data_IF_211112092563
#
_entry.id   IF_211112092563
#
_cell.length_a   1.000
_cell.length_b   1.000
_cell.length_c   1.000
_cell.angle_alpha   90.00
_cell.angle_beta   90.00
_cell.angle_gamma   90.00
#
_symmetry.space_group_name_H-M   'P 1'
#
loop_
_entity.id
_entity.type
_entity.pdbx_description
1 polymer ?
#
# COMPACT_ATOMS: atom_id res chain seq x y z
N UNK A 1 -24.93 -39.65 42.37
CA UNK A 1 -24.66 -40.57 41.49
C UNK A 1 -24.70 -39.69 40.26
N UNK A 2 -25.06 -38.45 39.85
CA UNK A 2 -24.88 -37.86 39.06
C UNK A 2 -23.33 -37.16 38.68
N UNK A 3 -22.74 -37.18 39.67
CA UNK A 3 -21.41 -35.79 40.03
C UNK A 3 -20.01 -37.00 39.53
N UNK A 4 -20.69 -38.34 39.84
CA UNK A 4 -19.10 -39.38 39.33
C UNK A 4 -19.33 -39.86 38.29
N UNK A 5 -20.29 -39.69 37.63
CA UNK A 5 -20.25 -40.00 35.44
C UNK A 5 -19.66 -38.75 34.80
N UNK A 6 -19.48 -37.44 35.41
CA UNK A 6 -18.87 -36.00 34.61
C UNK A 6 -17.54 -36.54 34.60
N UNK A 7 -16.73 -36.51 35.66
CA UNK A 7 -15.39 -36.59 35.65
C UNK A 7 -14.76 -37.89 35.27
N UNK A 8 -15.46 -39.18 34.56
CA UNK A 8 -14.62 -40.52 33.96
C UNK A 8 -14.92 -40.11 32.34
N UNK A 9 -15.83 -39.56 32.04
CA UNK A 9 -15.91 -38.80 31.22
C UNK A 9 -15.12 -37.98 30.04
N UNK A 10 -14.67 -36.98 31.55
CA UNK A 10 -13.63 -36.09 31.24
C UNK A 10 -12.30 -36.43 31.10
N UNK A 11 -11.99 -37.28 31.51
CA UNK A 11 -10.82 -38.54 32.05
C UNK A 11 -10.55 -38.73 30.69
N UNK A 12 -11.59 -39.91 30.26
CA UNK A 12 -11.34 -40.56 29.06
C UNK A 12 -11.16 -39.86 27.86
N UNK A 13 -12.11 -38.62 27.82
CA UNK A 13 -11.45 -37.57 26.49
C UNK A 13 -10.43 -36.63 26.71
N UNK A 14 -9.76 -37.02 27.33
CA UNK A 14 -8.35 -36.21 27.63
C UNK A 14 -7.03 -37.45 27.19
N UNK A 15 -7.76 -38.39 27.51
CA UNK A 15 -6.51 -39.71 26.75
C UNK A 15 -6.24 -39.80 26.02
N UNK A 16 -7.80 -39.81 25.39
CA UNK A 16 -8.08 -39.81 23.67
C UNK A 16 -7.22 -38.86 22.99
N UNK A 17 -6.94 -37.85 23.49
CA UNK A 17 -6.74 -36.84 23.09
C UNK A 17 -5.31 -36.48 23.10
N UNK A 18 -4.62 -37.05 24.15
CA UNK A 18 -3.41 -37.25 24.35
C UNK A 18 -2.58 -38.32 23.21
N UNK A 19 -3.58 -39.31 22.72
CA UNK A 19 -2.86 -40.50 21.57
C UNK A 19 -2.73 -39.83 20.48
N UNK A 20 -3.79 -38.46 20.14
CA UNK A 20 -3.65 -38.88 18.50
C UNK A 20 -2.86 -37.39 18.33
N UNK A 21 -2.20 -36.57 19.25
CA UNK A 21 -1.03 -35.87 19.13
C UNK A 21 0.27 -36.93 18.71
N UNK A 22 0.41 -38.09 19.27
CA UNK A 22 1.55 -38.69 19.30
C UNK A 22 1.63 -39.50 17.78
N UNK A 23 0.81 -39.12 17.19
CA UNK A 23 0.42 -39.69 15.41
C UNK A 23 0.76 -38.55 14.59
N UNK A 24 0.91 -38.10 14.84
CA UNK A 24 0.76 -36.32 13.60
C UNK A 24 2.59 -36.55 13.27
N UNK A 25 3.41 -36.59 12.29
CA UNK A 25 4.24 -36.69 11.54
C UNK A 25 4.36 -35.27 11.60
N UNK A 26 5.85 -34.72 12.32
CA UNK A 26 6.36 -33.21 11.98
C UNK A 26 6.18 -32.73 10.89
N UNK A 27 5.04 -31.51 10.52
CA UNK A 27 5.33 -30.86 9.55
C UNK A 27 6.91 -30.22 9.01
N UNK A 28 7.69 -30.23 7.50
CA UNK A 28 8.48 -29.89 7.83
C UNK A 28 8.18 -28.30 8.25
N UNK A 29 9.29 -27.77 8.83
CA UNK A 29 10.00 -26.49 9.13
C UNK A 29 9.42 -25.46 8.09
N UNK A 30 8.28 -24.56 8.32
CA UNK A 30 8.44 -23.22 7.62
C UNK A 30 9.47 -22.91 7.92
N UNK A 31 10.04 -22.47 6.79
CA UNK A 31 11.48 -21.42 6.69
C UNK A 31 10.90 -19.77 7.60
N UNK A 32 11.77 -20.43 8.81
CA UNK A 32 11.94 -18.80 9.32
C UNK A 32 12.29 -17.83 8.39
N UNK A 33 11.60 -16.69 9.03
CA UNK A 33 12.26 -15.39 8.16
C UNK A 33 13.79 -15.31 7.98
N UNK A 34 14.26 -15.26 6.94
CA UNK A 34 15.75 -15.59 6.88
C UNK A 34 15.95 -13.86 6.57
N UNK A 35 17.02 -13.85 8.34
CA UNK A 35 17.32 -12.53 8.13
C UNK A 35 18.75 -12.19 7.37
N UNK A 36 18.48 -11.69 6.15
CA UNK A 36 19.44 -10.91 5.53
C UNK A 36 19.35 -9.75 6.28
N UNK A 37 20.14 -9.02 7.19
CA UNK A 37 20.05 -7.65 7.29
C UNK A 37 20.95 -6.97 6.24
N UNK A 38 20.70 -6.22 5.68
CA UNK A 38 21.22 -5.05 5.27
C UNK A 38 21.91 -4.77 6.24
N UNK A 39 23.69 -5.31 6.64
CA UNK A 39 24.66 -4.76 7.33
C UNK A 39 25.60 -4.04 7.09
N UNK A 40 25.44 -3.23 7.44
CA UNK A 40 26.74 -1.89 7.71
C UNK A 40 26.18 -0.70 7.00
N UNK A 41 25.25 0.30 7.02
CA UNK A 41 24.86 1.40 7.20
C UNK A 41 25.86 2.25 8.10
N UNK A 42 26.29 3.17 7.69
CA UNK A 42 27.24 3.97 8.49
C UNK A 42 26.15 4.71 9.26
N UNK A 43 26.87 5.32 10.34
CA UNK A 43 25.90 6.23 11.55
C UNK A 43 26.15 7.62 10.77
N UNK A 44 26.60 8.28 9.41
CA UNK A 44 26.33 9.25 8.48
C UNK A 44 25.27 8.51 7.64
N UNK A 45 25.02 7.77 7.07
CA UNK A 45 23.58 7.19 6.46
C UNK A 45 22.39 7.47 7.35
N UNK A 46 22.82 6.53 8.36
CA UNK A 46 21.60 6.87 9.60
C UNK A 46 20.94 8.12 9.77
N UNK A 47 21.93 8.89 9.88
CA UNK A 47 21.68 10.35 10.70
C UNK A 47 21.32 11.23 9.33
N UNK A 48 21.50 10.88 7.95
CA UNK A 48 20.77 11.08 6.84
C UNK A 48 18.90 10.53 6.05
N UNK A 49 18.88 9.65 7.13
CA UNK A 49 17.56 8.97 6.77
C UNK A 49 16.26 9.71 8.01
N UNK A 50 17.29 10.47 8.81
CA UNK A 50 16.56 11.01 10.06
C UNK A 50 15.52 12.48 9.76
N UNK A 51 14.82 12.87 9.86
CA UNK A 51 13.89 13.97 10.03
C UNK A 51 14.62 14.90 10.91
N UNK A 52 15.35 16.02 9.90
CA UNK A 52 16.26 16.66 11.49
C UNK A 52 15.32 17.63 12.36
N UNK A 53 14.20 17.88 11.76
CA UNK A 53 13.12 18.87 12.98
C UNK A 53 12.15 18.00 13.77
N UNK A 54 12.07 16.74 13.96
CA UNK A 54 11.38 16.03 14.48
C UNK A 54 12.13 15.19 16.03
N UNK A 55 11.73 14.93 16.80
CA UNK A 55 12.49 13.87 17.85
C UNK A 55 12.85 12.34 17.05
N UNK A 56 13.80 12.26 17.43
CA UNK A 56 14.40 10.76 16.66
C UNK A 56 13.36 9.25 17.33
N UNK A 57 13.03 8.41 15.84
CA UNK A 57 12.22 7.06 16.13
C UNK A 57 13.45 6.59 17.71
N UNK A 58 12.56 5.98 18.25
CA UNK A 58 13.23 5.70 19.14
C UNK A 58 13.78 4.15 19.22
N UNK A 59 15.09 3.76 19.74
CA UNK A 59 15.91 2.37 19.42
C UNK A 59 15.43 1.23 20.44
N UNK A 60 14.54 1.42 21.06
CA UNK A 60 14.03 0.23 21.98
C UNK A 60 13.29 -0.01 21.69
N UNK A 61 12.14 0.19 20.82
CA UNK A 61 11.11 -0.37 20.10
C UNK A 61 10.73 -1.49 18.97
N UNK A 62 10.28 -2.75 19.11
CA UNK A 62 10.67 -3.60 17.97
C UNK A 62 10.06 -2.78 16.56
N UNK A 63 11.02 -2.93 15.42
CA UNK A 63 10.74 -2.63 14.24
C UNK A 63 10.69 -4.22 13.46
N UNK A 64 9.73 -4.04 12.19
CA UNK A 64 9.96 -4.70 11.02
C UNK A 64 10.63 -4.48 10.27
N UNK A 65 11.73 -5.17 9.82
CA UNK A 65 12.09 -5.77 9.02
C UNK A 65 11.87 -5.23 7.49
N UNK A 66 11.61 -4.35 7.32
CA UNK A 66 11.62 -4.28 5.33
C UNK A 66 12.48 -4.50 4.42
N UNK A 67 12.66 -4.94 3.42
CA UNK A 67 13.42 -4.53 2.43
C UNK A 67 13.09 -3.27 2.26
N UNK A 68 14.93 -2.57 2.03
CA UNK A 68 14.92 -1.13 1.41
C UNK A 68 14.96 -1.66 0.05
N UNK A 69 14.24 -1.07 -1.19
CA UNK A 69 14.43 -1.18 -2.82
C UNK A 69 14.75 -0.16 -3.78
N UNK A 70 15.78 -0.05 -4.55
CA UNK A 70 16.27 1.01 -5.17
C UNK A 70 15.46 1.50 -5.73
N UNK A 71 14.81 2.85 -6.24
CA UNK A 71 14.16 2.64 -7.35
C UNK A 71 15.09 3.18 -8.41
N UNK A 72 16.03 3.31 -7.80
CA UNK A 72 17.04 3.59 -9.53
C UNK A 72 17.87 2.46 -10.12
N UNK A 73 17.56 1.26 -9.14
CA UNK A 73 17.75 0.06 -9.84
C UNK A 73 16.81 -0.23 -10.90
N UNK A 74 15.59 -0.74 -10.21
CA UNK A 74 14.44 -0.86 -10.86
C UNK A 74 14.35 -0.32 -11.75
N UNK A 75 14.86 0.90 -12.31
CA UNK A 75 14.43 1.68 -13.37
C UNK A 75 15.57 1.43 -14.21
N UNK A 76 16.52 0.46 -14.38
CA UNK A 76 17.97 0.08 -15.08
C UNK A 76 17.24 -1.22 -14.98
N UNK A 77 16.75 -1.87 -14.77
CA UNK A 77 16.26 -3.22 -15.05
C UNK A 77 17.43 -4.41 -14.11
N UNK A 78 17.52 -3.94 -12.68
CA UNK A 78 18.68 -4.67 -11.83
C UNK A 78 17.72 -5.71 -11.26
N UNK A 79 18.43 -6.60 -12.32
CA UNK A 79 17.56 -8.44 -11.88
C UNK A 79 17.39 -8.61 -10.30
N UNK A 80 18.54 -7.95 -9.47
CA UNK A 80 18.45 -8.74 -8.12
C UNK A 80 17.73 -7.70 -7.32
N UNK A 81 17.63 -6.85 -7.66
CA UNK A 81 16.56 -5.44 -6.94
C UNK A 81 15.23 -5.80 -7.54
N UNK A 82 14.97 -6.26 -8.62
CA UNK A 82 13.81 -6.73 -8.81
C UNK A 82 13.47 -8.27 -8.35
N UNK A 83 14.10 -8.86 -8.08
CA UNK A 83 14.16 -9.89 -7.09
C UNK A 83 14.10 -9.88 -5.44
N UNK A 84 14.70 -8.81 -5.08
CA UNK A 84 14.07 -8.19 -3.78
C UNK A 84 12.74 -7.48 -3.95
N UNK A 85 12.01 -6.62 -4.86
CA UNK A 85 10.79 -6.39 -4.84
C UNK A 85 9.97 -7.59 -4.56
N UNK A 86 10.03 -8.69 -5.88
CA UNK A 86 9.54 -9.98 -6.03
C UNK A 86 9.48 -10.62 -4.20
N UNK A 87 10.29 -10.68 -3.96
CA UNK A 87 10.73 -11.08 -2.26
C UNK A 87 9.94 -10.26 -1.46
N UNK A 88 10.24 -9.41 -1.55
CA UNK A 88 9.26 -8.32 -0.41
C UNK A 88 7.26 -8.10 -0.52
N UNK A 89 7.33 -8.34 -1.92
CA UNK A 89 5.38 -8.79 -2.48
C UNK A 89 4.80 -9.84 -2.08
N UNK A 90 6.14 -10.93 -2.13
CA UNK A 90 5.41 -12.43 -2.17
C UNK A 90 5.17 -12.87 -0.55
N UNK A 91 6.16 -12.29 0.40
CA UNK A 91 6.61 -12.60 2.01
C UNK A 91 5.04 -11.48 2.71
N UNK A 92 5.89 -10.09 2.96
CA UNK A 92 4.94 -9.28 3.28
C UNK A 92 4.34 -8.66 2.92
N UNK A 93 4.53 -8.42 1.45
CA UNK A 93 3.63 -7.01 0.82
C UNK A 93 3.92 -5.64 1.47
N UNK A 94 4.93 -5.29 1.83
CA UNK A 94 5.39 -4.17 2.49
C UNK A 94 7.17 -4.44 2.38
N UNK A 95 7.67 -2.96 1.76
CA UNK A 95 8.82 -2.73 1.68
C UNK A 95 9.14 -1.03 1.85
N UNK A 96 10.16 -0.58 1.87
CA UNK A 96 10.31 0.80 1.51
C UNK A 96 11.11 1.17 0.11
N UNK A 97 10.59 2.15 -0.90
CA UNK A 97 11.06 2.15 -2.36
C UNK A 97 11.95 3.26 -1.65
N UNK A 98 13.39 3.36 -1.82
CA UNK A 98 14.33 4.27 -1.76
C UNK A 98 14.38 5.24 -3.38
N UNK A 99 14.16 6.44 -3.31
CA UNK A 99 13.90 7.89 -3.85
C UNK A 99 15.18 8.69 -4.24
N UNK A 100 16.56 8.22 -3.32
CA UNK A 100 16.90 9.22 -3.76
C UNK A 100 18.54 8.85 -5.01
N UNK A 101 18.08 9.61 -5.56
CA UNK A 101 19.48 9.96 -6.85
C UNK A 101 20.89 8.39 -6.36
N UNK A 102 21.02 8.01 -7.33
CA UNK A 102 22.54 7.10 -7.67
C UNK A 102 23.49 8.05 -6.99
N UNK A 103 24.43 7.88 -6.09
CA UNK A 103 25.61 9.09 -5.83
C UNK A 103 26.98 8.19 -6.28
N UNK A 104 26.66 8.13 -7.86
CA UNK A 104 28.27 7.69 -8.24
C UNK A 104 28.61 9.19 -7.99
N UNK A 105 29.96 9.07 -6.90
CA UNK A 105 30.74 9.98 -6.87
C UNK A 105 31.50 10.46 -8.06
N UNK A 106 31.49 11.11 -8.92
CA UNK A 106 32.52 11.87 -9.83
C UNK A 106 33.31 12.50 -8.79
N UNK A 107 34.25 11.54 -8.87
CA UNK A 107 35.71 12.46 -8.33
C UNK A 107 36.16 12.86 -9.73
N UNK A 108 36.76 13.98 -9.89
CA UNK A 108 37.85 14.27 -11.00
C UNK A 108 37.02 14.76 -12.58
N UNK A 109 37.59 16.22 -12.16
CA UNK A 109 37.07 16.73 -13.76
C UNK A 109 36.31 17.26 -14.56
N UNK A 110 35.64 18.32 -13.93
CA UNK A 110 34.46 18.99 -14.58
C UNK A 110 34.92 19.30 -16.17
N UNK A 111 34.35 18.68 -16.89
CA UNK A 111 34.17 18.99 -18.31
C UNK A 111 32.89 19.61 -18.85
N UNK A 112 33.09 21.29 -19.40
CA UNK A 112 31.81 21.94 -19.46
C UNK A 112 30.91 20.93 -20.81
N UNK A 113 29.91 21.07 -21.34
CA UNK A 113 29.04 20.00 -22.00
C UNK A 113 28.43 18.85 -21.58
N UNK A 114 27.48 18.62 -21.23
CA UNK A 114 26.48 17.50 -21.09
C UNK A 114 24.91 17.95 -21.72
N UNK A 115 24.58 18.71 -22.93
CA UNK A 115 23.22 18.40 -23.38
C UNK A 115 23.72 16.96 -23.94
N UNK A 116 22.77 16.06 -24.06
CA UNK A 116 22.46 14.90 -24.06
C UNK A 116 23.45 13.65 -23.91
N UNK A 117 22.35 12.94 -22.76
CA UNK A 117 22.64 11.38 -22.59
C UNK A 117 21.44 11.05 -21.20
N UNK A 118 20.32 11.18 -22.02
CA UNK A 118 19.72 10.22 -21.52
C UNK A 118 18.30 10.07 -22.41
N UNK A 119 18.26 9.39 -23.39
CA UNK A 119 17.94 9.16 -24.49
C UNK A 119 17.30 7.62 -24.14
N UNK A 120 16.02 8.14 -23.34
CA UNK A 120 16.17 5.99 -23.26
C UNK A 120 15.45 5.91 -24.57
N UNK A 121 16.10 5.17 -25.56
CA UNK A 121 16.36 4.38 -27.16
C UNK A 121 14.97 3.55 -27.08
N UNK A 122 13.86 3.69 -26.81
CA UNK A 122 12.84 2.95 -27.41
C UNK A 122 11.82 3.49 -28.72
N UNK A 123 12.39 3.08 -29.53
CA UNK A 123 11.69 4.08 -30.97
C UNK A 123 10.24 4.28 -31.21
N UNK A 124 10.09 5.43 -31.93
CA UNK A 124 9.28 5.83 -32.48
C UNK A 124 8.15 4.88 -33.03
N UNK A 125 6.49 4.90 -32.52
CA UNK A 125 5.46 5.07 -33.70
C UNK A 125 3.84 5.23 -32.87
N UNK A 126 2.88 6.35 -33.28
CA UNK A 126 1.60 6.65 -33.34
C UNK A 126 0.63 5.72 -33.69
N UNK A 127 -0.84 5.41 -33.01
CA UNK A 127 -1.43 4.34 -33.25
C UNK A 127 -1.89 3.47 -34.44
N UNK A 128 -2.39 2.20 -34.51
CA UNK A 128 -3.03 1.64 -35.41
C UNK A 128 -4.53 1.21 -34.46
N UNK A 129 -5.50 1.33 -35.20
CA UNK A 129 -7.24 0.49 -34.95
C UNK A 129 -7.20 -0.73 -35.32
N UNK A 130 -7.68 -1.40 -34.47
CA UNK A 130 -7.96 -2.79 -34.78
C UNK A 130 -8.98 -3.72 -35.97
N UNK A 131 -8.47 -3.86 -36.86
CA UNK A 131 -9.22 -4.87 -37.77
C UNK A 131 -8.87 -6.21 -38.20
N UNK A 132 -9.67 -7.72 -38.01
CA UNK A 132 -8.88 -8.96 -37.94
C UNK A 132 -8.62 -8.71 -39.32
N UNK A 133 -7.63 -10.45 -39.34
CA UNK A 133 -7.18 -11.18 -40.10
C UNK A 133 -6.25 -12.20 -40.17
N UNK A 134 -6.22 -13.88 -40.22
CA UNK A 134 -6.00 -15.03 -39.87
C UNK A 134 -3.98 -14.78 -39.78
N UNK A 135 -4.11 -15.79 -39.48
CA UNK A 135 -2.78 -16.81 -39.58
C UNK A 135 -0.94 -16.88 -40.30
N UNK A 136 0.08 -16.42 -40.08
CA UNK A 136 0.71 -17.84 -40.12
C UNK A 136 2.45 -17.47 -39.69
N UNK A 137 2.94 -18.33 -39.04
CA UNK A 137 4.21 -18.59 -38.41
C UNK A 137 5.51 -17.37 -38.44
N UNK A 138 5.54 -17.02 -37.14
CA UNK A 138 7.35 -16.69 -36.88
C UNK A 138 7.45 -15.22 -36.12
N UNK A 139 8.32 -15.61 -35.11
CA UNK A 139 8.67 -14.44 -34.23
C UNK A 139 8.03 -13.37 -33.49
N UNK A 140 8.50 -13.75 -32.61
CA UNK A 140 7.85 -13.48 -30.62
C UNK A 140 9.21 -12.29 -30.53
N UNK A 141 9.02 -11.11 -30.93
CA UNK A 141 9.73 -10.15 -29.94
C UNK A 141 8.87 -8.80 -30.08
N UNK A 142 9.16 -7.83 -28.71
CA UNK A 142 9.28 -6.87 -28.85
C UNK A 142 7.65 -5.68 -28.47
N UNK A 143 6.78 -5.94 -27.69
CA UNK A 143 6.16 -5.08 -27.45
C UNK A 143 6.50 -4.67 -25.80
N UNK A 144 7.06 -3.38 -25.44
CA UNK A 144 7.68 -2.71 -24.51
C UNK A 144 7.47 -1.00 -24.60
N UNK A 145 5.69 -1.00 -23.91
CA UNK A 145 5.62 0.39 -23.83
C UNK A 145 6.44 0.88 -22.84
N UNK A 146 6.91 2.21 -23.17
CA UNK A 146 7.50 3.29 -22.19
C UNK A 146 6.54 3.61 -21.04
N UNK A 147 7.23 4.03 -19.70
CA UNK A 147 6.49 4.48 -18.84
C UNK A 147 5.56 5.94 -19.65
N UNK A 148 4.25 6.52 -19.25
CA UNK A 148 3.20 6.98 -19.87
C UNK A 148 4.10 8.79 -19.57
N UNK A 149 4.03 8.56 -17.91
CA UNK A 149 4.81 9.77 -17.24
C UNK A 149 6.47 9.19 -16.72
N UNK A 150 7.71 9.65 -17.10
CA UNK A 150 8.86 9.64 -16.34
C UNK A 150 8.77 10.08 -15.46
N UNK A 151 9.26 9.15 -14.61
CA UNK A 151 9.72 8.43 -12.97
C UNK A 151 10.56 10.22 -12.64
N UNK A 152 10.25 11.15 -12.05
CA UNK A 152 11.05 12.02 -11.61
C UNK A 152 11.21 12.40 -9.88
N UNK A 153 12.07 11.28 -9.32
CA UNK A 153 11.94 11.26 -7.94
C UNK A 153 12.30 12.48 -7.24
N UNK A 154 13.31 13.63 -7.56
CA UNK A 154 13.61 14.41 -6.68
C UNK A 154 11.78 15.65 -7.10
N UNK A 155 11.39 15.33 -8.25
CA UNK A 155 10.12 16.24 -8.21
C UNK A 155 9.48 15.75 -7.22
N UNK A 156 9.06 14.60 -7.39
CA UNK A 156 8.10 14.03 -6.25
C UNK A 156 8.64 13.93 -4.93
N UNK A 157 9.44 13.74 -4.62
CA UNK A 157 10.09 14.65 -3.00
C UNK A 157 9.67 15.87 -2.79
N UNK A 158 9.83 16.46 -3.32
CA UNK A 158 9.68 18.09 -3.40
C UNK A 158 7.85 18.24 -3.10
N UNK A 159 7.61 17.64 -3.98
CA UNK A 159 5.83 18.17 -4.27
C UNK A 159 5.48 17.26 -2.89
N UNK A 160 6.07 15.88 -2.19
CA UNK A 160 5.62 15.43 -1.27
C UNK A 160 5.81 16.62 0.03
N UNK A 161 7.15 17.45 0.34
CA UNK A 161 7.31 17.87 1.41
C UNK A 161 6.35 19.70 0.67
N UNK A 162 5.69 20.06 -0.29
CA UNK A 162 4.83 20.99 -0.17
C UNK A 162 3.40 20.14 0.38
N UNK A 163 3.14 19.26 -0.25
CA UNK A 163 1.73 18.41 0.46
C UNK A 163 1.62 18.08 1.63
N UNK A 164 2.71 18.13 2.26
CA UNK A 164 3.30 18.34 3.96
C UNK A 164 2.37 19.38 4.33
N UNK A 165 2.85 21.04 3.75
CA UNK A 165 2.64 22.26 4.37
C UNK A 165 0.88 22.23 3.55
N UNK A 166 0.60 22.25 2.75
CA UNK A 166 -0.80 22.23 2.07
C UNK A 166 -1.40 21.36 2.96
N UNK A 167 -1.50 20.63 3.30
CA UNK A 167 -2.07 19.31 4.61
C UNK A 167 -2.34 20.05 5.79
N UNK A 168 -0.89 20.80 6.45
CA UNK A 168 -1.21 21.29 7.54
C UNK A 168 -2.25 22.47 7.33
N UNK A 169 -2.19 23.29 6.08
CA UNK A 169 -3.29 24.71 5.88
C UNK A 169 -4.51 23.67 6.28
N UNK A 170 -4.69 22.40 4.94
CA UNK A 170 -6.49 21.89 4.82
C UNK A 170 -6.80 21.56 6.36
N UNK A 171 -6.08 21.24 7.31
CA UNK A 171 -6.68 20.64 8.63
C UNK A 171 -6.33 21.79 9.99
N UNK A 172 -5.82 22.50 9.53
CA UNK A 172 -5.68 24.49 10.01
C UNK A 172 -7.15 24.97 10.00
N UNK A 173 -8.11 24.97 8.95
CA UNK A 173 -9.19 25.03 8.86
C UNK A 173 -10.50 24.77 9.71
N UNK A 174 -11.49 25.90 10.46
CA UNK A 174 -12.35 25.65 11.11
C UNK A 174 -13.25 23.96 11.18
N UNK A 175 -13.52 23.55 12.23
CA UNK A 175 -13.85 22.80 11.50
C UNK A 175 -15.30 22.58 11.06
N UNK A 176 -16.20 24.09 11.11
CA UNK A 176 -17.29 24.00 10.27
C UNK A 176 -17.28 24.19 8.95
N UNK A 177 -16.19 24.62 8.33
CA UNK A 177 -15.59 24.67 6.98
C UNK A 177 -14.86 23.81 6.43
N UNK A 178 -14.36 22.41 7.29
CA UNK A 178 -13.86 21.45 6.25
C UNK A 178 -14.89 20.08 6.38
N UNK A 179 -15.83 20.56 7.38
CA UNK A 179 -17.74 19.46 7.31
C UNK A 179 -18.19 19.59 6.37
N UNK A 180 -18.28 20.77 5.35
CA UNK A 180 -19.10 21.21 4.13
C UNK A 180 -18.60 20.21 2.95
N UNK A 181 -16.91 19.68 2.70
CA UNK A 181 -16.75 18.60 2.51
C UNK A 181 -16.56 17.51 2.51
N UNK A 182 -17.51 16.75 4.05
CA UNK A 182 -18.01 15.66 4.25
C UNK A 182 -19.31 15.13 3.30
N UNK A 183 -18.50 14.29 2.21
CA UNK A 183 -19.33 13.93 1.09
C UNK A 183 -20.17 12.35 0.98
N UNK A 184 -19.88 11.86 2.50
CA UNK A 184 -21.00 10.68 2.87
C UNK A 184 -22.10 10.52 2.45
N UNK A 185 -22.98 11.71 2.17
CA UNK A 185 -24.32 11.73 2.08
C UNK A 185 -24.48 11.60 0.54
N UNK A 186 -23.75 12.01 0.27
CA UNK A 186 -23.68 11.80 -2.03
C UNK A 186 -23.02 10.31 -2.02
N UNK A 187 -23.05 9.89 -0.98
CA UNK A 187 -22.53 8.25 -1.25
C UNK A 187 -20.78 8.29 -1.93
N UNK A 188 -20.06 9.81 -1.68
CA UNK A 188 -18.73 9.60 -1.92
C UNK A 188 -18.00 9.47 -0.68
N UNK A 189 -16.58 8.51 -0.84
CA UNK A 189 -15.67 8.67 0.28
C UNK A 189 -14.49 10.00 0.19
N UNK A 190 -14.82 10.42 -1.23
CA UNK A 190 -13.99 11.76 -1.38
C UNK A 190 -14.07 12.77 -0.67
N UNK A 191 -13.28 13.90 0.16
CA UNK A 191 -13.21 15.24 0.32
C UNK A 191 -12.80 14.58 2.22
N UNK A 192 -13.82 15.62 3.07
CA UNK A 192 -13.50 15.64 4.65
C UNK A 192 -13.93 14.07 5.74
N UNK A 193 -13.16 13.85 5.79
CA UNK A 193 -13.54 12.41 6.92
C UNK A 193 -13.33 13.27 8.70
N UNK A 194 -14.28 14.19 9.46
CA UNK A 194 -14.13 13.93 10.77
C UNK A 194 -13.48 13.20 11.83
N UNK A 195 -13.03 13.30 13.34
CA UNK A 195 -12.59 12.90 14.36
C UNK A 195 -14.20 11.92 14.60
N UNK A 196 -13.66 10.49 14.58
CA UNK A 196 -14.65 10.18 15.30
C UNK A 196 -16.03 9.28 14.82
N UNK A 197 -15.87 9.56 13.25
CA UNK A 197 -16.63 8.95 12.22
C UNK A 197 -16.52 7.41 11.85
N UNK A 198 -15.23 7.25 11.83
CA UNK A 198 -14.96 5.83 11.91
C UNK A 198 -14.84 4.98 13.21
N UNK A 199 -15.19 3.71 12.81
CA UNK A 199 -14.98 2.72 13.46
C UNK A 199 -13.56 1.90 13.53
N UNK A 200 -12.63 1.32 14.67
CA UNK A 200 -11.59 0.96 14.26
C UNK A 200 -11.12 0.16 15.20
N UNK A 201 -12.53 -0.74 16.11
CA UNK A 201 -12.41 -1.85 16.12
C UNK A 201 -13.88 -2.68 16.48
N UNK A 202 -13.85 -3.87 17.06
CA UNK A 202 -15.30 -4.66 16.78
C UNK A 202 -15.98 -3.96 18.33
N UNK A 203 -15.18 -3.40 19.16
CA UNK A 203 -16.31 -2.39 20.58
C UNK A 203 -16.50 -1.24 20.06
N UNK A 204 -16.46 -0.91 18.99
CA UNK A 204 -17.04 0.29 18.26
C UNK A 204 -16.55 2.02 19.01
N UNK A 205 -15.37 1.63 19.17
CA UNK A 205 -14.18 2.59 19.44
C UNK A 205 -14.00 3.76 18.06
N UNK A 206 -14.25 4.77 17.83
CA UNK A 206 -13.80 6.07 17.09
C UNK A 206 -12.68 6.03 17.17
N UNK A 207 -12.10 6.44 15.74
CA UNK A 207 -11.31 6.84 15.53
C UNK A 207 -10.80 7.97 15.80
N UNK A 208 -9.30 8.62 15.66
CA UNK A 208 -8.59 10.13 16.18
C UNK A 208 -7.96 10.29 15.50
N UNK A 209 -8.19 10.25 13.94
CA UNK A 209 -8.12 10.87 12.91
C UNK A 209 -9.31 11.65 12.10
N UNK A 210 -8.33 12.86 11.61
CA UNK A 210 -9.24 13.21 10.04
C UNK A 210 -8.36 13.01 8.65
N UNK A 211 -9.72 12.44 7.89
CA UNK A 211 -9.56 12.62 6.22
C UNK A 211 -9.42 13.74 5.88
N UNK A 212 -8.32 14.07 4.39
CA UNK A 212 -9.00 14.46 3.40
C UNK A 212 -8.60 14.01 2.50
N UNK A 213 -9.44 13.18 1.38
CA UNK A 213 -9.41 12.49 -0.01
C UNK A 213 -9.48 13.36 -1.37
N UNK A 214 -8.80 13.14 -1.82
CA UNK A 214 -8.21 13.98 -3.18
C UNK A 214 -8.76 13.07 -4.18
N UNK A 215 -9.49 12.81 -5.40
CA UNK A 215 -9.63 12.36 -6.57
C UNK A 215 -8.27 12.44 -7.64
N UNK A 216 -7.88 11.45 -7.99
CA UNK A 216 -7.28 11.44 -8.91
C UNK A 216 -8.28 11.87 -10.72
N UNK A 217 -9.23 11.02 -10.64
CA UNK A 217 -10.43 11.76 -11.73
C UNK A 217 -10.63 13.39 -11.63
N UNK A 218 -11.08 13.54 -10.51
CA UNK A 218 -11.46 14.77 -10.96
C UNK A 218 -10.14 16.19 -11.13
N UNK A 219 -8.83 15.54 -10.45
CA UNK A 219 -7.60 16.06 -10.88
C UNK A 219 -6.95 16.27 -11.96
N UNK A 220 -7.35 15.30 -12.41
CA UNK A 220 -6.93 14.97 -14.49
C UNK A 220 -8.07 15.32 -15.01
N UNK A 221 -8.95 15.71 -14.32
CA UNK A 221 -10.58 16.36 -15.64
C UNK A 221 -11.38 14.90 -16.19
N UNK A 222 -11.32 13.77 -15.42
CA UNK A 222 -11.93 13.03 -15.76
C UNK A 222 -13.03 12.31 -15.55
N UNK A 223 -13.78 13.67 -14.19
CA UNK A 223 -14.76 13.24 -13.81
C UNK A 223 -14.93 14.63 -13.29
N UNK A 224 -16.09 14.99 -13.29
CA UNK A 224 -16.89 16.55 -12.13
C UNK A 224 -16.07 16.55 -11.81
N UNK A 225 -16.01 18.28 -11.36
CA UNK A 225 -14.92 18.76 -10.02
C UNK A 225 -16.08 18.50 -8.62
N UNK A 226 -14.92 18.16 -8.05
CA UNK A 226 -15.79 17.78 -6.66
C UNK A 226 -15.19 19.34 -5.82
N UNK A 227 -16.52 19.19 -5.11
CA UNK A 227 -15.93 20.62 -3.86
C UNK A 227 -14.99 20.69 -3.27
N UNK A 228 -14.34 21.59 -3.39
CA UNK A 228 -13.13 21.25 -2.58
C UNK A 228 -13.03 22.87 -1.54
N UNK A 229 -11.96 22.98 -0.39
CA UNK A 229 -11.75 24.33 0.23
C UNK A 229 -11.15 25.50 -0.75
N UNK A 230 -10.95 26.40 -0.95
CA UNK A 230 -9.65 26.89 -1.59
C UNK A 230 -8.49 27.26 -1.66
N UNK A 231 -8.52 26.79 0.14
CA UNK A 231 -6.84 26.10 -0.33
C UNK A 231 -6.03 25.52 -1.16
N UNK A 232 -7.45 24.07 -1.42
CA UNK A 232 -6.89 23.30 -2.86
C UNK A 232 -6.89 23.62 -4.37
N UNK A 233 -7.40 24.79 -4.51
CA UNK A 233 -7.45 25.53 -5.53
C UNK A 233 -6.08 25.87 -6.28
N UNK A 234 -5.32 26.54 -5.99
CA UNK A 234 -3.98 27.00 -6.12
C UNK A 234 -3.05 26.08 -6.12
N UNK A 235 -2.97 24.84 -5.30
CA UNK A 235 -2.21 23.79 -5.40
C UNK A 235 -2.59 22.59 -6.24
N UNK A 236 -3.66 22.51 -7.30
CA UNK A 236 -3.97 21.61 -7.80
C UNK A 236 -2.83 21.38 -8.89
N UNK A 237 -1.98 22.26 -9.60
CA UNK A 237 -1.03 21.39 -10.13
C UNK A 237 -0.07 20.28 -9.37
N UNK A 238 0.37 20.88 -8.41
CA UNK A 238 1.06 20.08 -7.21
C UNK A 238 0.49 18.68 -6.73
N UNK A 239 -0.50 19.04 -6.90
CA UNK A 239 -1.14 17.31 -6.60
C UNK A 239 -1.55 16.43 -8.02
N UNK A 240 -1.67 17.26 -8.43
CA UNK A 240 -1.90 16.30 -10.10
C UNK A 240 -0.11 16.23 -10.24
N UNK A 241 0.94 16.58 -10.22
CA UNK A 241 1.98 16.04 -10.20
C UNK A 241 2.36 15.17 -9.94
N UNK A 242 2.06 15.11 -8.05
CA UNK A 242 2.47 14.33 -7.29
C UNK A 242 1.59 12.94 -7.90
N UNK A 243 0.24 12.72 -8.05
CA UNK A 243 -0.60 11.82 -8.46
C UNK A 243 0.04 10.64 -9.42
N UNK A 244 0.71 12.29 -10.83
CA UNK A 244 1.25 11.15 -11.98
C UNK A 244 2.16 10.53 -11.83
N UNK A 245 2.82 11.27 -10.59
CA UNK A 245 4.90 10.68 -10.66
C UNK A 245 4.41 9.36 -9.44
N UNK A 246 3.43 9.26 -8.34
CA UNK A 246 3.19 8.08 -7.70
C UNK A 246 2.53 7.34 -8.49
N UNK A 247 1.78 7.61 -9.52
CA UNK A 247 0.78 6.16 -10.21
C UNK A 247 2.06 5.85 -11.84
N UNK A 248 3.00 6.69 -11.58
CA UNK A 248 4.24 6.12 -12.49
C UNK A 248 4.90 4.95 -12.04
N UNK A 249 5.80 5.08 -10.56
CA UNK A 249 6.44 4.34 -9.51
C UNK A 249 4.93 3.31 -9.69
N UNK A 250 3.92 2.85 -9.31
CA UNK A 250 2.80 1.99 -9.39
C UNK A 250 2.85 1.29 -10.63
N UNK A 251 3.28 2.02 -12.16
CA UNK A 251 3.31 1.23 -13.16
C UNK A 251 4.44 0.62 -13.45
N UNK A 252 5.34 1.09 -12.76
CA UNK A 252 6.68 0.40 -13.02
C UNK A 252 6.68 -0.93 -11.98
N UNK A 253 6.32 -0.88 -11.01
CA UNK A 253 6.54 -2.07 -9.91
C UNK A 253 4.99 -3.19 -10.23
N UNK A 254 3.95 -2.66 -11.05
CA UNK A 254 3.05 -3.47 -11.73
C UNK A 254 3.50 -4.38 -12.81
N UNK A 255 4.19 -3.25 -13.84
CA UNK A 255 4.89 -3.97 -14.72
C UNK A 255 5.88 -5.43 -14.48
N UNK A 256 6.50 -4.84 -13.16
CA UNK A 256 7.86 -5.87 -12.90
C UNK A 256 7.06 -7.21 -12.18
N UNK A 257 6.20 -7.30 -11.31
CA UNK A 257 5.47 -8.00 -11.08
C UNK A 257 4.95 -8.77 -11.90
N UNK A 258 4.23 -7.86 -13.10
CA UNK A 258 3.75 -9.07 -14.47
C UNK A 258 4.19 -9.91 -14.96
N UNK A 259 5.77 -9.18 -15.50
CA UNK A 259 6.74 -10.32 -15.69
C UNK A 259 6.79 -11.55 -14.29
N UNK A 260 6.83 -11.33 -13.36
CA UNK A 260 7.50 -12.06 -12.70
C UNK A 260 6.34 -13.42 -12.37
N UNK A 261 5.10 -12.89 -12.44
CA UNK A 261 3.80 -13.68 -12.28
C UNK A 261 4.18 -14.33 -13.77
N UNK A 262 4.34 -14.54 -15.15
CA UNK A 262 4.36 -15.11 -16.10
C UNK A 262 3.13 -14.76 -16.36
N UNK A 263 2.54 -13.38 -16.46
CA UNK A 263 1.34 -13.19 -17.68
C UNK A 263 2.08 -12.34 -18.83
N UNK A 264 0.84 -12.10 -19.28
CA UNK A 264 0.82 -11.60 -20.46
C UNK A 264 1.71 -10.16 -20.62
N UNK A 265 2.19 -9.74 -21.03
CA UNK A 265 2.93 -8.49 -21.30
C UNK A 265 1.96 -7.05 -20.79
N UNK A 266 2.02 -6.25 -19.88
CA UNK A 266 0.95 -5.84 -19.52
C UNK A 266 -0.16 -5.40 -18.90
N UNK A 267 -0.73 -6.79 -18.59
CA UNK A 267 -1.74 -7.31 -18.57
C UNK A 267 -2.16 -6.62 -16.23
N UNK A 268 -1.55 -6.48 -15.52
CA UNK A 268 -1.57 -6.09 -14.39
C UNK A 268 -1.97 -4.26 -14.85
N UNK A 269 -0.95 -3.69 -15.21
CA UNK A 269 -0.85 -2.37 -15.85
C UNK A 269 -2.13 -2.09 -16.49
N UNK A 270 -2.46 -2.66 -17.03
CA UNK A 270 -3.91 -2.48 -18.29
C UNK A 270 -5.17 -2.62 -17.51
N UNK A 271 -5.05 -3.08 -16.30
CA UNK A 271 -6.34 -2.84 -14.80
C UNK A 271 -6.35 -1.26 -14.11
N UNK A 272 -5.06 -0.50 -14.35
CA UNK A 272 -4.67 0.84 -13.39
C UNK A 272 -4.51 1.78 -14.43
N UNK A 273 -5.57 1.54 -15.80
CA UNK A 273 -4.52 2.92 -16.35
C UNK A 273 -5.14 4.20 -15.78
N UNK A 274 -3.67 5.31 -15.80
CA UNK A 274 -3.96 6.76 -15.41
C UNK A 274 -5.07 7.50 -15.60
N UNK A 275 -5.58 7.56 -17.16
CA UNK A 275 -6.74 8.09 -17.41
C UNK A 275 -8.02 7.60 -17.60
N UNK A 276 -7.93 5.88 -17.16
CA UNK A 276 -9.63 5.21 -16.61
C UNK A 276 -10.22 5.99 -15.98
N UNK A 277 -11.20 5.66 -15.48
CA UNK A 277 -12.16 6.03 -14.20
C UNK A 277 -11.56 4.62 -13.23
N UNK A 278 -11.23 5.52 -11.73
CA UNK A 278 -11.04 4.68 -11.10
C UNK A 278 -10.68 5.40 -9.69
N UNK A 279 -10.99 4.50 -8.59
CA UNK A 279 -10.70 4.82 -7.20
C UNK A 279 -9.51 5.34 -6.66
N UNK A 280 -8.47 5.85 -7.37
CA UNK A 280 -7.24 6.54 -7.29
C UNK A 280 -7.55 7.43 -6.47
N UNK A 281 -6.49 7.92 -5.36
CA UNK A 281 -6.34 9.13 -4.64
C UNK A 281 -5.56 9.47 -4.10
N UNK A 282 -5.06 10.39 -3.77
CA UNK A 282 -4.60 11.13 -2.52
C UNK A 282 -5.59 11.29 -1.20
N UNK A 283 -4.83 10.81 -0.12
CA UNK A 283 -5.00 11.10 0.95
C UNK A 283 -4.32 11.50 2.05
N UNK A 284 -4.80 12.82 2.80
CA UNK A 284 -3.73 13.47 3.70
C UNK A 284 -4.80 11.89 5.08
N UNK A 285 -3.99 12.15 5.88
CA UNK A 285 -4.00 11.51 7.58
C UNK A 285 -3.69 12.42 8.71
N UNK A 286 -4.32 12.92 9.54
CA UNK A 286 -3.54 13.80 10.53
C UNK A 286 -4.73 13.81 11.74
N UNK A 287 -3.29 13.60 12.24
CA UNK A 287 -3.63 12.57 13.90
C UNK A 287 -3.17 13.59 15.28
N UNK A 288 -3.50 14.62 15.55
CA UNK A 288 -2.76 14.79 16.62
C UNK A 288 -3.06 13.90 17.91
N UNK A 289 -1.37 14.83 18.61
CA UNK A 289 -1.58 14.37 20.08
C UNK A 289 -2.42 13.84 20.75
N UNK A 290 -2.90 12.56 21.14
CA UNK A 290 -3.17 11.98 22.52
C UNK A 290 -3.27 12.23 24.14
N UNK A 291 -4.31 12.88 24.62
CA UNK A 291 -3.86 12.47 25.96
C UNK A 291 -3.42 11.39 27.00
N UNK A 292 -2.44 11.23 27.58
CA UNK A 292 -2.17 10.27 28.40
C UNK A 292 -3.01 9.00 28.50
N UNK A 293 -4.41 9.24 28.97
CA UNK A 293 -5.69 8.66 29.40
C UNK A 293 -6.39 8.43 28.50
N UNK A 294 -5.80 8.43 27.28
CA UNK A 294 -6.73 7.98 26.04
C UNK A 294 -5.85 7.67 25.00
N UNK A 295 -4.63 7.14 24.98
CA UNK A 295 -3.70 7.09 24.11
C UNK A 295 -4.02 5.42 23.26
N UNK A 296 -5.21 5.20 22.55
CA UNK A 296 -5.97 4.17 21.92
C UNK A 296 -5.34 4.11 20.56
N UNK A 297 -5.64 2.94 19.68
CA UNK A 297 -5.39 3.15 18.42
C UNK A 297 -6.22 3.97 17.40
N UNK A 298 -5.43 4.86 16.48
CA UNK A 298 -5.33 5.79 15.61
C UNK A 298 -6.23 5.52 14.68
N UNK A 299 -5.53 4.68 13.72
CA UNK A 299 -6.51 3.37 12.76
C UNK A 299 -6.42 2.29 12.85
N UNK A 300 -7.64 1.18 13.19
CA UNK A 300 -8.01 -0.29 13.35
C UNK A 300 -6.83 -0.37 12.53
N UNK A 301 -7.12 -1.97 13.10
CA UNK A 301 -6.02 -3.19 11.95
C UNK A 301 -6.99 -3.33 10.89
N UNK A 302 -6.45 -3.18 9.68
CA UNK A 302 -6.95 -3.30 8.28
C UNK A 302 -5.74 -4.01 7.22
N UNK A 303 -6.03 -4.65 6.17
CA UNK A 303 -5.93 -4.17 4.82
C UNK A 303 -6.22 -3.29 3.79
N UNK A 304 -5.48 -3.01 3.04
CA UNK A 304 -5.74 -1.84 1.90
C UNK A 304 -6.94 -2.16 0.88
N UNK A 305 -7.94 -1.52 0.08
CA UNK A 305 -8.81 -2.50 -0.59
C UNK A 305 -7.88 -2.43 -1.97
N UNK A 306 -6.95 -1.52 -2.64
CA UNK A 306 -6.57 -1.09 -3.52
C UNK A 306 -5.57 -2.10 -3.99
N UNK A 307 -4.63 -2.05 -4.81
CA UNK A 307 -3.22 -2.54 -5.61
C UNK A 307 -2.09 -2.62 -4.82
N UNK A 308 -2.13 -1.32 -4.61
CA UNK A 308 -0.27 -0.47 -4.13
C UNK A 308 -0.75 0.85 -3.64
N UNK A 309 -0.33 0.96 -2.52
CA UNK A 309 -0.11 2.16 -1.44
C UNK A 309 1.24 2.36 -1.93
N UNK A 310 1.30 3.78 -1.77
CA UNK A 310 2.60 4.71 -1.50
C UNK A 310 2.27 5.86 -0.39
N UNK A 311 3.23 5.63 0.52
CA UNK A 311 3.01 5.94 1.87
C UNK A 311 4.01 7.13 1.99
N UNK A 312 3.92 8.19 2.53
CA UNK A 312 5.23 9.03 3.08
C UNK A 312 4.70 9.26 4.84
N UNK A 313 5.13 9.08 5.29
CA UNK A 313 4.80 9.60 7.37
C UNK A 313 6.12 10.26 7.33
N UNK A 314 6.32 11.36 8.71
CA UNK A 314 7.28 11.74 8.67
C UNK A 314 7.89 11.45 10.42
N UNK A 315 6.68 10.62 10.89
CA UNK A 315 6.43 10.21 12.78
C UNK A 315 5.97 8.60 12.39
N UNK A 316 6.63 7.99 13.48
CA UNK A 316 6.19 6.81 13.56
C UNK A 316 4.18 6.33 13.91
N UNK A 317 4.15 5.52 14.41
CA UNK A 317 2.63 5.25 15.04
C UNK A 317 2.15 4.15 13.46
N UNK A 318 2.88 3.81 12.27
CA UNK A 318 2.66 2.28 11.65
C UNK A 318 3.37 1.57 12.20
N UNK A 319 2.21 0.42 12.39
CA UNK A 319 2.66 -1.12 12.28
C UNK A 319 2.12 -1.61 11.72
N UNK A 320 2.95 -2.99 11.45
CA UNK A 320 2.90 -4.20 10.77
C UNK A 320 2.64 -5.54 11.69
N UNK A 321 1.59 -6.25 11.21
CA UNK A 321 1.57 -7.33 11.89
C UNK A 321 2.86 -8.31 11.33
N UNK A 322 3.52 -9.15 11.24
CA UNK A 322 4.19 -10.63 10.57
C UNK A 322 3.42 -11.35 10.38
N UNK A 323 3.12 -12.17 9.16
CA UNK A 323 2.89 -13.71 9.01
C UNK A 323 3.16 -14.22 10.11
N UNK A 324 2.59 -15.20 10.43
CA UNK A 324 2.56 -16.36 12.22
C UNK A 324 3.20 -15.43 13.12
N UNK A 325 2.89 -14.41 13.21
CA UNK A 325 3.20 -13.65 14.88
C UNK A 325 2.29 -12.68 15.32
N UNK A 326 2.12 -12.91 16.41
CA UNK A 326 1.14 -12.20 17.40
C UNK A 326 1.45 -11.00 18.20
N UNK A 327 2.94 -10.41 17.42
CA UNK A 327 3.53 -9.53 17.77
C UNK A 327 3.48 -8.00 16.58
N UNK A 328 2.96 -6.97 16.98
CA UNK A 328 2.78 -5.60 16.19
C UNK A 328 3.99 -4.86 16.27
N UNK A 329 4.69 -4.80 15.07
CA UNK A 329 5.77 -4.41 14.83
C UNK A 329 5.56 -2.82 13.92
N UNK A 330 6.65 -1.64 14.92
CA UNK A 330 6.90 -0.48 14.62
C UNK A 330 7.15 -0.41 12.61
N UNK A 331 6.65 0.42 11.81
CA UNK A 331 7.43 0.93 10.57
C UNK A 331 8.31 1.90 10.56
N UNK A 332 9.56 1.71 10.91
CA UNK A 332 10.07 3.05 11.42
C UNK A 332 10.52 4.38 9.77
N UNK A 333 9.78 5.42 9.97
CA UNK A 333 9.92 6.27 9.04
C UNK A 333 11.51 6.71 8.51
N UNK A 334 11.38 6.48 7.16
CA UNK A 334 13.18 6.98 6.64
C UNK A 334 12.63 8.51 5.56
N UNK A 335 13.24 9.26 5.93
CA UNK A 335 13.47 10.24 4.78
C UNK A 335 13.92 9.89 3.39
N UNK A 336 13.48 10.50 2.59
CA UNK A 336 13.77 9.87 1.10
C UNK A 336 13.18 8.55 0.57
N UNK A 337 12.39 8.16 1.52
CA UNK A 337 11.74 6.68 1.25
C UNK A 337 9.97 6.74 1.32
N UNK A 338 9.53 6.09 0.18
CA UNK A 338 8.42 5.75 0.42
C UNK A 338 7.95 4.69 1.36
N UNK A 339 6.77 4.35 2.12
CA UNK A 339 6.72 2.98 2.16
C UNK A 339 5.69 2.63 1.26
N UNK A 340 5.68 1.42 0.97
CA UNK A 340 4.81 0.42 -0.47
C UNK A 340 4.70 -0.41 0.39
N UNK A 341 3.19 -0.43 -0.33
CA UNK A 341 2.73 -2.10 0.67
C UNK A 341 1.40 -2.18 -1.05
N UNK A 342 1.22 -3.74 -0.64
CA UNK A 342 0.17 -4.28 -1.39
C UNK A 342 -0.87 -4.51 -1.35
N UNK A 343 -2.35 -4.35 -1.67
CA UNK A 343 -3.49 -4.14 -0.66
C UNK A 343 -3.63 -5.51 -1.67
N UNK A 344 -5.72 -5.94 -1.24
CA UNK A 344 -6.22 -6.64 -1.71
C UNK A 344 -6.91 -6.95 -3.14
N UNK A 345 -6.53 -6.17 -3.70
CA UNK A 345 -6.49 -6.55 -5.44
C UNK A 345 -5.43 -7.46 -5.55
N UNK A 346 -4.25 -7.10 -5.13
CA UNK A 346 -3.31 -7.79 -5.66
C UNK A 346 -3.26 -9.29 -5.00
N UNK A 347 -3.97 -9.61 -4.28
CA UNK A 347 -3.96 -10.90 -3.36
C UNK A 347 -5.01 -11.71 -4.20
N UNK A 348 -6.27 -10.81 -4.73
CA UNK A 348 -7.40 -11.33 -5.80
C UNK A 348 -6.86 -11.56 -7.19
N UNK A 349 -6.28 -10.72 -7.80
CA UNK A 349 -5.28 -11.05 -8.44
C UNK A 349 -4.46 -12.22 -9.06
N UNK A 350 -3.90 -11.85 -7.99
CA UNK A 350 -2.59 -13.45 -8.27
C UNK A 350 -2.85 -14.94 -7.32
N UNK A 351 -4.36 -15.05 -6.89
CA UNK A 351 -4.59 -15.97 -5.86
C UNK A 351 -3.84 -16.06 -4.92
N UNK A 352 -3.67 -14.48 -4.31
CA UNK A 352 -2.42 -14.67 -2.80
C UNK A 352 -1.09 -15.09 -3.26
N UNK A 353 -1.03 -14.82 -4.12
CA UNK A 353 0.60 -15.53 -4.56
C UNK A 353 1.82 -13.52 -3.59
N UNK A 354 1.02 -12.43 -4.36
CA UNK A 354 0.98 -11.55 -3.59
C UNK A 354 0.66 -11.43 -2.54
N UNK A 355 0.89 -10.76 -1.52
CA UNK A 355 0.61 -10.77 0.15
C UNK A 355 -0.24 -8.95 -0.13
N UNK A 356 -1.04 -9.38 0.97
CA UNK A 356 -1.54 -7.61 1.42
C UNK A 356 -1.71 -8.06 3.05
N UNK A 357 -0.52 -7.10 4.06
CA UNK A 357 -0.95 -7.82 5.06
C UNK A 357 -1.47 -6.60 5.71
N UNK A 358 -1.86 -7.29 7.22
CA UNK A 358 -2.45 -6.84 8.19
C UNK A 358 -1.78 -5.19 9.00
N UNK A 359 -1.70 -4.48 8.74
CA UNK A 359 -1.73 -3.03 9.34
C UNK A 359 -2.44 -1.95 10.17
N UNK A 360 -2.00 -1.49 11.31
CA UNK A 360 -2.82 -0.25 12.23
C UNK A 360 -1.60 0.79 12.19
N UNK A 361 -2.52 2.13 12.57
CA UNK A 361 -1.83 3.49 13.41
C UNK A 361 -2.20 3.31 14.73
N UNK A 362 -1.37 2.70 15.09
CA UNK A 362 -1.51 3.92 16.68
C UNK A 362 -0.45 5.20 17.16
N UNK A 363 -0.36 5.44 18.15
CA UNK A 363 0.48 6.53 18.43
C UNK A 363 1.73 6.73 18.40
N UNK A 364 2.54 7.56 17.77
CA UNK A 364 3.95 7.63 17.06
C UNK A 364 4.73 6.98 18.62
N UNK A 365 6.08 6.21 18.25
CA UNK A 365 6.68 5.87 19.77
C UNK A 365 7.56 6.67 20.27
N UNK A 366 7.83 6.62 21.48
CA UNK A 366 8.94 7.63 22.17
C UNK A 366 8.34 9.30 22.08
N UNK A 367 9.73 10.16 22.39
CA UNK A 367 9.08 11.63 22.42
C UNK A 367 8.26 11.96 21.00
N UNK A 368 8.28 11.56 20.10
CA UNK A 368 7.16 11.49 18.76
C UNK A 368 6.06 11.67 19.25
N UNK A 369 5.62 10.92 20.30
CA UNK A 369 3.99 11.16 20.54
C UNK A 369 3.18 12.23 20.93
N UNK A 370 4.22 13.46 21.35
CA UNK A 370 3.87 14.36 21.90
C UNK A 370 3.92 15.91 20.36
N UNK A 371 3.78 14.84 19.08
CA UNK A 371 3.68 15.53 17.73
C UNK A 371 2.87 15.39 17.29
N UNK A 372 1.90 16.22 15.98
CA UNK A 372 1.16 16.02 14.97
C UNK A 372 1.72 14.93 14.33
N UNK A 373 1.02 13.74 14.18
CA UNK A 373 1.22 12.78 13.02
C UNK A 373 0.71 12.78 11.94
N UNK A 374 1.34 13.65 10.28
CA UNK A 374 0.48 13.80 9.58
C UNK A 374 1.16 12.26 8.48
N UNK A 375 0.34 11.89 7.57
CA UNK A 375 1.18 10.98 6.55
C UNK A 375 0.00 11.48 5.42
N UNK A 376 0.89 11.16 4.28
CA UNK A 376 0.50 11.29 2.46
C UNK A 376 0.48 10.28 1.78
N UNK A 377 -1.04 9.56 1.76
CA UNK A 377 -0.74 8.56 0.78
C UNK A 377 -1.11 8.65 -0.48
N UNK A 378 -0.56 8.03 -1.43
CA UNK A 378 -1.25 7.92 -3.18
C UNK A 378 -1.62 6.14 -2.87
N UNK A 379 -3.09 5.84 -2.94
CA UNK A 379 -3.64 4.65 -3.23
C UNK A 379 -4.06 4.30 -4.55
N UNK A 380 -3.06 3.61 -5.19
CA UNK A 380 -4.03 3.05 -6.68
C UNK A 380 -4.41 2.31 -6.39
N UNK A 381 -5.62 1.89 -7.22
CA UNK A 381 -6.37 1.04 -7.10
C UNK A 381 -6.89 0.53 -8.51
N UNK A 382 -7.77 -0.82 -8.90
CA UNK A 382 -8.04 -1.33 -10.55
C UNK A 382 -9.03 0.30 -10.83
N UNK A 383 -9.14 -0.30 -12.18
CA UNK A 383 -10.59 0.21 -13.18
C UNK A 383 -11.74 0.25 -12.14
N UNK A 384 -12.28 0.85 -12.02
CA UNK A 384 -13.98 0.81 -11.36
C UNK A 384 -14.86 -0.40 -12.06
N UNK A 385 -14.67 -0.71 -12.73
CA UNK A 385 -15.38 -1.77 -13.90
C UNK A 385 -15.08 -3.02 -13.82
N UNK A 386 -13.30 -3.18 -13.22
CA UNK A 386 -12.39 -4.08 -13.21
C UNK A 386 -13.30 -5.31 -11.93
N UNK A 387 -13.67 -6.19 -12.16
CA UNK A 387 -14.08 -7.82 -11.33
C UNK A 387 -12.63 -8.09 -10.74
N UNK A 388 -12.90 -8.02 -9.40
CA UNK A 388 -11.83 -8.37 -8.67
C UNK A 388 -11.54 -10.05 -7.89
N UNK A 389 -10.98 -10.91 -9.30
CA UNK A 389 -10.96 -12.15 -9.38
C UNK A 389 -9.71 -12.93 -9.89
N UNK A 390 -9.19 -14.07 -9.39
CA UNK A 390 -7.62 -14.60 -9.86
C UNK A 390 -7.70 -13.86 -11.48
N UNK A 391 -7.00 -13.66 -11.80
CA UNK A 391 -6.10 -13.34 -13.36
C UNK A 391 -6.15 -14.69 -13.71
N UNK A 392 -6.07 -15.10 -15.10
CA UNK A 392 -5.99 -16.15 -16.60
C UNK A 392 -4.76 -15.98 -16.82
N UNK A 393 -4.47 -17.24 -17.24
CA UNK A 393 -2.96 -16.83 -18.21
C UNK A 393 -1.81 -17.29 -18.15
N UNK A 394 -1.19 -17.31 -16.36
CA UNK A 394 -0.41 -17.53 -15.63
C UNK A 394 -0.36 -18.92 -15.01
N UNK A 395 0.80 -19.69 -15.56
CA UNK A 395 0.65 -21.15 -14.49
C UNK A 395 0.71 -20.98 -13.32
N UNK A 396 1.34 -19.87 -12.86
CA UNK A 396 1.62 -20.03 -11.36
C UNK A 396 0.17 -19.65 -10.20
N UNK A 397 -0.63 -19.01 -11.48
CA UNK A 397 -1.49 -18.37 -10.52
C UNK A 397 -2.59 -19.54 -10.81
N UNK A 398 -2.92 -20.04 -12.19
CA UNK A 398 -3.57 -21.45 -11.94
C UNK A 398 -3.08 -22.38 -11.31
N UNK A 399 -1.97 -22.38 -10.64
CA UNK A 399 -1.49 -23.65 -9.58
C UNK A 399 -2.29 -23.27 -8.18
N UNK A 400 -2.01 -22.08 -8.15
CA UNK A 400 -2.42 -21.33 -6.72
C UNK A 400 -3.83 -20.90 -6.76
N UNK A 401 -4.52 -20.82 -7.31
CA UNK A 401 -5.86 -20.77 -7.49
C UNK A 401 -6.92 -22.33 -7.36
N UNK A 402 -6.08 -23.59 -7.47
CA UNK A 402 -6.74 -24.73 -7.04
C UNK A 402 -6.51 -25.11 -5.78
N UNK A 403 -5.57 -23.90 -4.63
CA UNK A 403 -5.84 -24.22 -3.43
C UNK A 403 -6.79 -23.06 -2.60
N UNK A 404 -7.20 -22.11 -3.83
CA UNK A 404 -8.85 -21.46 -3.00
C UNK A 404 -10.09 -21.97 -3.43
N UNK A 405 -10.60 -21.81 -1.87
CA UNK A 405 -11.94 -22.21 -2.62
C UNK A 405 -13.09 -21.15 -3.25
N UNK A 406 -14.23 -21.25 -2.75
CA UNK A 406 -15.15 -20.70 -3.38
C UNK A 406 -15.05 -18.93 -2.96
N UNK A 407 -14.35 -18.34 -3.96
CA UNK A 407 -14.03 -16.84 -3.82
C UNK A 407 -15.68 -15.84 -3.20
N UNK A 408 -16.95 -16.08 -3.62
CA UNK A 408 -17.87 -15.83 -3.26
C UNK A 408 -18.19 -14.59 -4.47
N UNK A 409 -19.28 -14.10 -4.48
CA UNK A 409 -20.07 -13.19 -5.79
C UNK A 409 -18.31 -12.31 -6.36
N UNK A 410 -18.89 -12.60 -7.85
CA UNK A 410 -18.16 -11.61 -8.59
C UNK A 410 -18.36 -10.09 -8.53
N UNK A 411 -17.60 -9.40 -8.09
CA UNK A 411 -17.45 -7.88 -7.58
C UNK A 411 -16.64 -6.45 -8.39
N UNK A 412 -17.30 -5.81 -8.53
CA UNK A 412 -16.49 -4.93 -9.35
C UNK A 412 -15.47 -3.83 -8.44
N UNK A 413 -14.65 -3.79 -9.07
CA UNK A 413 -13.71 -2.35 -7.84
C UNK A 413 -14.02 -1.85 -6.82
N UNK A 414 -15.28 -0.83 -8.11
CA UNK A 414 -16.06 0.27 -7.47
C UNK A 414 -16.72 -0.69 -6.20
N UNK A 415 -17.68 -1.26 -6.52
CA UNK A 415 -18.46 -2.29 -5.60
C UNK A 415 -17.78 -2.85 -3.98
N UNK A 416 -16.28 -2.96 -4.35
CA UNK A 416 -15.47 -3.78 -3.39
C UNK A 416 -15.21 -2.27 -3.00
N UNK A 417 -14.80 -1.43 -3.25
CA UNK A 417 -14.10 -0.21 -2.47
C UNK A 417 -15.23 0.34 -1.77
N UNK A 418 -16.29 0.64 -2.20
CA UNK A 418 -17.48 1.06 -1.43
C UNK A 418 -18.06 0.76 -0.40
N UNK A 419 -18.43 -0.61 -0.36
CA UNK A 419 -18.68 -1.63 0.73
C UNK A 419 -17.77 -1.76 1.58
N UNK A 420 -16.74 -1.69 1.64
CA UNK A 420 -15.46 -1.82 2.14
C UNK A 420 -15.23 -0.24 2.97
N UNK A 421 -15.61 0.84 1.94
CA UNK A 421 -14.91 2.41 3.04
C UNK A 421 -16.49 2.74 3.97
N UNK A 422 -17.42 2.18 2.92
CA UNK A 422 -18.71 2.40 3.41
C UNK A 422 -18.70 1.86 5.16
N UNK A 423 -18.96 0.47 5.11
CA UNK A 423 -19.01 0.02 5.82
C UNK A 423 -18.02 0.20 7.30
N UNK A 424 -16.97 0.83 6.90
CA UNK A 424 -16.14 1.01 8.23
C UNK A 424 -16.70 2.30 8.95
N UNK A 425 -17.56 3.13 8.30
CA UNK A 425 -18.37 3.99 8.81
C UNK A 425 -19.09 4.16 10.01
N UNK A 426 -19.21 5.01 10.60
CA UNK A 426 -20.45 4.65 11.55
C UNK A 426 -21.73 4.64 10.93
N UNK A 427 -22.89 3.85 11.20
CA UNK A 427 -23.93 3.78 10.92
C UNK A 427 -23.80 2.18 9.92
N UNK A 428 -22.38 2.06 9.02
CA UNK A 428 -22.06 0.70 8.27
C UNK A 428 -22.21 -0.54 8.83
N UNK A 429 -22.18 -1.43 8.21
CA UNK A 429 -21.93 -2.78 8.67
C UNK A 429 -20.45 -3.23 8.57
N UNK A 430 -19.90 -2.96 9.99
CA UNK A 430 -18.70 -3.27 10.18
C UNK A 430 -18.17 -4.73 9.95
N UNK A 431 -19.08 -5.81 9.93
CA UNK A 431 -18.78 -6.98 10.17
C UNK A 431 -18.19 -7.14 8.01
N UNK A 432 -19.21 -7.10 7.52
CA UNK A 432 -19.32 -6.56 5.73
C UNK A 432 -18.10 -6.09 5.36
N UNK A 433 -17.23 -4.95 6.35
CA UNK A 433 -16.53 -4.44 5.92
C UNK A 433 -14.89 -4.97 5.93
N UNK A 434 -14.71 -6.09 6.08
CA UNK A 434 -13.93 -6.80 6.64
C UNK A 434 -13.40 -7.42 4.50
N UNK A 435 -11.95 -7.55 4.44
CA UNK A 435 -11.22 -7.86 3.43
C UNK A 435 -10.62 -9.27 3.57
N UNK A 436 -9.45 -9.18 3.21
CA UNK A 436 -8.59 -10.45 2.86
C UNK A 436 -7.79 -10.80 4.44
N UNK A 437 -8.03 -9.64 5.65
CA UNK A 437 -7.75 -10.13 6.61
C UNK A 437 -9.09 -10.89 7.61
N UNK A 438 -10.32 -10.69 6.68
CA UNK A 438 -11.13 -11.71 7.34
C UNK A 438 -10.85 -13.71 7.85
N UNK A 439 -9.77 -13.63 6.93
CA UNK A 439 -9.29 -15.12 6.67
C UNK A 439 -8.13 -15.77 7.95
N UNK A 440 -7.94 -14.87 9.00
CA UNK A 440 -7.79 -15.07 10.08
C UNK A 440 -8.41 -15.85 11.42
N UNK A 441 -9.60 -15.19 11.38
CA UNK A 441 -10.75 -15.72 12.61
C UNK A 441 -11.12 -17.24 12.34
N UNK A 442 -10.72 -17.83 11.44
CA UNK A 442 -11.07 -19.07 10.92
C UNK A 442 -10.28 -19.92 11.28
N UNK A 443 -9.04 -19.60 11.59
CA UNK A 443 -7.45 -20.85 12.01
C UNK A 443 -7.08 -20.80 13.21
#
# INVERSE_FOLDING_TARGET
>A
MAATMTTQLEDEARASFQEDIRSLSPLPPTNGYSHTLDSESSAAETRELEFPDLPPFPEDVSTVPLLRIKLSKLLKGDEAEIDRLWKASCELGFFYLDLRADTTSNNGVRSPEVEELSHNVWGDDAPATPTKSESTNGQINGHTKSLEVQIDSEKLLKNVDELFKIGEQVFDLPVLEKVKYDLKSKGSYFGYKGYGDGIVDSKGTKDRNEFYNVSKDDILGLSERLPAPSVLESPRPIIKSYMQQSHAIVSLILRLLNSRLDLAPDTLPSLHRLHAISGDQLRWVYAPPQPFDDRKTALGEHTDFGSVTILFNRLGGLQVLPPGSDEWKYVKPLRHHAVVNLGDAMVKFTAGILRSNIHRVVNPPGEQEDHTRMSLVYFARPEDDITLKALEGSALIDEKKKELGDEGPEISAKEWILKRALGRRAGGNYEESHGTEARRTDS
#
